data_IF_476165108075
#
_entry.id   IF_476165108075
#
_cell.length_a   1.000
_cell.length_b   1.000
_cell.length_c   1.000
_cell.angle_alpha   90.00
_cell.angle_beta   90.00
_cell.angle_gamma   90.00
#
_symmetry.space_group_name_H-M   'P 1'
#
loop_
_entity.id
_entity.type
_entity.pdbx_description
1 polymer ?
#
# COMPACT_ATOMS: atom_id res chain seq x y z
N UNK A 1 7.74 -39.08 -7.99
CA UNK A 1 8.12 -37.69 -8.42
C UNK A 1 7.05 -36.43 -7.19
N UNK A 2 8.15 -36.14 -6.54
CA UNK A 2 8.21 -35.62 -5.13
C UNK A 2 7.94 -33.94 -5.45
N UNK A 3 6.12 -33.42 -5.35
CA UNK A 3 5.69 -32.47 -5.58
C UNK A 3 6.15 -31.53 -5.00
N UNK A 4 7.30 -30.54 -5.50
CA UNK A 4 7.68 -29.44 -4.59
C UNK A 4 6.97 -28.45 -4.23
N UNK A 5 6.48 -28.21 -2.88
CA UNK A 5 5.81 -27.49 -2.38
C UNK A 5 5.88 -26.02 -2.19
N UNK A 6 5.53 -24.67 -2.76
CA UNK A 6 5.89 -23.42 -2.21
C UNK A 6 5.68 -23.54 -0.40
N UNK A 7 6.33 -23.10 -0.07
CA UNK A 7 6.35 -22.58 1.61
C UNK A 7 5.66 -21.00 1.82
N UNK A 8 4.82 -21.02 2.26
CA UNK A 8 3.92 -19.88 3.26
C UNK A 8 4.34 -19.65 4.27
N UNK A 9 5.07 -18.75 4.85
CA UNK A 9 5.10 -17.82 6.18
C UNK A 9 4.70 -16.51 6.43
N UNK A 10 4.19 -16.35 7.73
CA UNK A 10 3.69 -15.13 8.03
C UNK A 10 4.82 -14.45 8.30
N UNK A 11 4.63 -13.17 8.29
CA UNK A 11 5.52 -11.98 8.68
C UNK A 11 4.82 -10.95 9.68
N UNK A 12 6.05 -10.61 10.74
CA UNK A 12 5.82 -10.10 11.84
C UNK A 12 5.50 -8.64 11.20
N UNK A 13 5.32 -7.59 12.64
CA UNK A 13 4.44 -6.71 12.13
C UNK A 13 5.90 -5.56 11.62
N UNK A 14 6.88 -5.80 12.68
CA UNK A 14 8.10 -5.12 11.87
C UNK A 14 9.03 -5.33 10.54
N UNK A 15 8.85 -6.51 9.83
CA UNK A 15 9.37 -6.84 8.49
C UNK A 15 8.14 -6.44 7.84
N UNK A 16 6.57 -6.81 8.10
CA UNK A 16 5.66 -5.79 7.26
C UNK A 16 6.18 -4.08 6.72
N UNK A 17 6.34 -3.62 8.58
CA UNK A 17 6.44 -2.19 8.22
C UNK A 17 8.17 -2.12 7.13
N UNK A 18 8.96 -2.71 7.57
CA UNK A 18 9.92 -2.36 6.56
C UNK A 18 9.87 -2.79 4.95
N UNK A 19 9.18 -3.53 4.74
CA UNK A 19 9.11 -4.20 3.21
C UNK A 19 8.57 -2.88 2.57
N UNK A 20 7.36 -2.39 3.58
CA UNK A 20 6.45 -1.73 2.50
C UNK A 20 7.20 -0.21 3.05
N UNK A 21 8.22 0.27 3.76
CA UNK A 21 9.10 1.30 3.43
C UNK A 21 10.12 1.23 2.31
N UNK A 22 10.50 -0.34 1.80
CA UNK A 22 11.63 -0.13 1.38
C UNK A 22 11.33 -0.78 -0.39
N UNK A 23 10.32 -0.67 -0.43
CA UNK A 23 9.78 -1.44 -1.50
C UNK A 23 10.08 -0.65 -3.11
N UNK A 24 10.62 -0.87 -3.61
CA UNK A 24 11.76 0.03 -4.61
C UNK A 24 10.53 0.38 -5.67
N UNK A 25 9.54 0.30 -5.99
CA UNK A 25 8.58 0.46 -7.44
C UNK A 25 8.00 1.75 -6.63
N UNK A 26 7.74 1.59 -5.34
CA UNK A 26 6.83 2.61 -4.76
C UNK A 26 5.28 2.42 -5.32
N UNK A 27 4.50 1.57 -5.38
CA UNK A 27 3.41 1.60 -5.99
C UNK A 27 2.78 0.49 -4.97
N UNK A 28 1.46 0.88 -4.71
CA UNK A 28 0.79 -0.14 -3.99
C UNK A 28 -0.80 0.48 -4.68
N UNK A 29 -2.14 -0.39 -3.79
CA UNK A 29 -3.29 -0.44 -4.19
C UNK A 29 -3.73 0.48 -2.93
N UNK A 30 -5.06 0.83 -3.44
CA UNK A 30 -5.78 1.33 -1.94
C UNK A 30 -7.57 0.73 -2.28
N UNK A 31 -8.03 0.01 -1.45
CA UNK A 31 -9.06 -0.98 -1.72
C UNK A 31 -10.35 0.12 -0.78
N UNK A 32 -11.29 0.15 -1.06
CA UNK A 32 -12.16 0.68 -0.72
C UNK A 32 -13.54 0.31 -1.26
N UNK A 33 -14.85 0.72 -0.58
CA UNK A 33 -16.36 0.74 -0.89
C UNK A 33 -16.19 2.17 -1.33
N UNK A 34 -17.19 1.88 -2.46
CA UNK A 34 -17.65 3.57 -3.19
C UNK A 34 -18.78 3.85 -2.26
N UNK A 35 -19.27 4.74 -1.69
CA UNK A 35 -20.28 5.82 -1.19
C UNK A 35 -21.05 4.45 0.39
N UNK A 36 -19.60 3.79 0.58
CA UNK A 36 -20.16 2.54 1.92
C UNK A 36 -21.00 1.67 1.19
N UNK A 37 -21.15 1.54 0.20
CA UNK A 37 -21.77 0.63 -0.37
C UNK A 37 -20.93 -0.46 -0.88
N UNK A 38 -21.13 -2.20 0.11
CA UNK A 38 -20.56 -3.05 0.05
C UNK A 38 -20.44 -3.66 -1.37
N UNK A 39 -21.48 -3.48 -2.04
CA UNK A 39 -21.53 -3.84 -3.16
C UNK A 39 -20.25 -3.49 -4.41
N UNK A 40 -19.83 -2.68 -4.08
CA UNK A 40 -19.32 -1.76 -5.07
C UNK A 40 -17.43 -1.49 -4.63
N UNK A 41 -17.01 -2.58 -4.58
CA UNK A 41 -15.65 -2.76 -3.60
C UNK A 41 -14.67 -2.02 -4.87
N UNK A 42 -13.65 -1.25 -5.05
CA UNK A 42 -13.00 -0.74 -5.64
C UNK A 42 -11.86 -0.65 -5.29
N UNK A 43 -10.89 -1.02 -6.42
CA UNK A 43 -9.12 -0.99 -5.97
C UNK A 43 -8.63 -0.07 -6.99
N UNK A 44 -7.59 0.68 -6.47
CA UNK A 44 -7.03 1.69 -7.44
C UNK A 44 -5.43 1.33 -7.19
N UNK A 45 -4.54 1.76 -8.09
CA UNK A 45 -2.92 1.99 -8.28
C UNK A 45 -2.61 3.32 -7.51
N UNK A 46 -2.03 2.96 -6.82
CA UNK A 46 -1.28 4.78 -6.88
C UNK A 46 0.12 4.76 -6.15
N UNK A 47 1.06 5.73 -6.50
CA UNK A 47 2.31 5.93 -5.82
C UNK A 47 2.30 6.55 -4.03
N UNK A 48 3.34 5.78 -3.54
CA UNK A 48 3.35 6.51 -2.15
C UNK A 48 4.83 6.42 -1.74
N UNK A 49 4.69 6.96 -0.70
CA UNK A 49 5.81 7.67 0.11
C UNK A 49 5.41 7.10 2.03
N UNK A 50 6.41 6.26 2.50
CA UNK A 50 6.48 6.09 4.09
C UNK A 50 7.13 7.55 4.81
N UNK A 51 6.35 7.87 5.26
CA UNK A 51 7.24 8.28 6.43
C UNK A 51 6.61 8.57 8.01
N UNK A 52 7.44 8.11 9.23
CA UNK A 52 7.14 7.93 10.31
C UNK A 52 5.80 7.01 10.36
N UNK A 53 6.13 5.84 9.65
CA UNK A 53 5.18 4.72 9.99
C UNK A 53 3.74 4.99 9.30
N UNK A 54 3.52 6.13 8.43
CA UNK A 54 2.24 6.48 7.56
C UNK A 54 2.45 6.44 6.34
N UNK A 55 1.70 5.82 5.62
CA UNK A 55 1.20 6.00 4.18
C UNK A 55 1.12 7.43 3.64
N UNK A 56 1.86 7.70 2.54
CA UNK A 56 1.60 9.00 2.06
C UNK A 56 0.96 8.42 0.66
N UNK A 57 -0.11 9.67 0.00
CA UNK A 57 -0.01 9.16 -1.58
C UNK A 57 -1.25 10.72 -1.59
N UNK A 58 -1.33 10.49 -2.89
CA UNK A 58 -2.46 11.52 -3.82
C UNK A 58 -3.66 10.63 -4.08
N UNK A 59 -4.54 11.46 -4.11
CA UNK A 59 -5.82 11.56 -4.42
C UNK A 59 -6.27 12.79 -5.07
N UNK A 60 -7.44 12.95 -6.21
CA UNK A 60 -8.14 13.70 -6.94
C UNK A 60 -9.45 14.25 -6.20
N UNK A 61 -9.43 15.40 -5.82
CA UNK A 61 -10.45 16.21 -5.29
C UNK A 61 -11.79 15.41 -6.17
N UNK A 62 -12.69 15.38 -5.61
CA UNK A 62 -14.34 14.77 -6.12
C UNK A 62 -14.06 13.73 -6.95
N UNK A 63 -12.95 12.35 -6.30
CA UNK A 63 -12.32 11.37 -6.69
C UNK A 63 -13.67 10.27 -5.88
N UNK A 64 -13.56 9.27 -6.42
CA UNK A 64 -14.94 8.02 -4.70
C UNK A 64 -14.08 7.99 -4.21
N UNK A 65 -12.62 7.59 -4.65
CA UNK A 65 -11.39 7.77 -3.05
C UNK A 65 -11.95 9.39 -2.27
N UNK A 66 -12.08 10.06 -2.41
CA UNK A 66 -11.75 11.63 -1.55
C UNK A 66 -12.89 11.26 -0.77
N UNK A 67 -14.43 11.23 -1.43
CA UNK A 67 -15.55 10.66 -1.13
C UNK A 67 -15.57 9.48 0.24
N UNK A 68 -14.76 8.80 -0.32
CA UNK A 68 -14.61 7.62 0.86
C UNK A 68 -13.36 8.20 2.19
N UNK A 69 -13.07 8.81 1.91
CA UNK A 69 -12.25 9.64 3.15
C UNK A 69 -13.01 10.38 4.72
N UNK A 70 -14.00 10.06 4.53
CA UNK A 70 -14.94 10.37 6.07
C UNK A 70 -15.78 9.61 6.56
N UNK A 71 -15.93 8.01 6.18
CA UNK A 71 -16.59 7.24 6.68
C UNK A 71 -16.29 5.84 6.81
N UNK A 72 -15.10 5.65 6.15
CA UNK A 72 -14.72 4.08 6.21
C UNK A 72 -13.17 3.57 6.66
N UNK A 73 -13.03 2.60 6.62
CA UNK A 73 -11.51 2.04 6.99
C UNK A 73 -11.16 2.04 5.80
N UNK A 74 -9.87 1.58 5.10
CA UNK A 74 -9.18 1.31 3.35
C UNK A 74 -8.28 0.18 3.87
N UNK A 75 -8.07 -0.62 2.72
CA UNK A 75 -7.00 -1.61 2.83
C UNK A 75 -6.04 -0.76 1.74
N UNK A 76 -4.50 -1.40 2.32
CA UNK A 76 -3.40 -0.78 1.09
C UNK A 76 -2.78 -1.87 1.06
N UNK A 77 -2.52 -2.27 0.15
CA UNK A 77 -1.54 -3.91 -0.50
C UNK A 77 -0.23 -2.99 -0.83
N UNK A 78 1.10 -3.70 -0.07
CA UNK A 78 1.92 -3.98 -1.90
C UNK A 78 2.69 -5.34 -1.46
N UNK A 79 2.98 -5.76 -2.48
CA UNK A 79 3.62 -6.55 -3.16
C UNK A 79 5.13 -6.57 -4.18
N UNK A 80 5.65 -7.97 -3.81
CA UNK A 80 6.81 -8.09 -5.18
C UNK A 80 6.91 -9.24 -5.20
N UNK A 81 7.02 -9.76 -6.44
CA UNK A 81 7.22 -11.02 -7.12
C UNK A 81 9.07 -11.12 -7.76
N UNK A 82 9.67 -12.23 -7.35
CA UNK A 82 10.86 -12.37 -8.04
C UNK A 82 10.39 -13.92 -8.73
N UNK A 83 10.24 -13.83 -10.38
CA UNK A 83 9.76 -14.93 -11.18
C UNK A 83 11.27 -15.71 -11.23
N UNK A 84 12.28 -15.15 -11.04
CA UNK A 84 13.25 -16.58 -11.26
C UNK A 84 12.99 -17.27 -10.44
N UNK A 85 12.73 -17.13 -9.06
CA UNK A 85 12.47 -17.93 -8.23
C UNK A 85 11.30 -18.74 -7.68
N UNK A 86 9.83 -18.25 -7.71
CA UNK A 86 8.62 -17.99 -7.67
C UNK A 86 8.34 -17.74 -6.26
N UNK A 87 9.34 -16.74 -6.02
CA UNK A 87 9.46 -16.03 -4.67
C UNK A 87 8.11 -14.90 -4.53
N UNK A 88 8.18 -14.23 -3.44
CA UNK A 88 7.15 -13.13 -3.33
C UNK A 88 6.84 -12.62 -2.41
N UNK A 89 6.75 -11.89 -1.92
CA UNK A 89 5.67 -10.92 -0.45
C UNK A 89 4.76 -10.06 -0.68
N UNK A 90 4.02 -10.37 0.00
CA UNK A 90 2.70 -8.98 0.42
C UNK A 90 2.42 -8.38 1.50
N UNK A 91 2.07 -7.42 1.91
CA UNK A 91 1.63 -6.80 2.95
C UNK A 91 0.35 -6.07 2.76
N UNK A 92 -0.08 -6.09 3.60
CA UNK A 92 -1.79 -5.64 3.65
C UNK A 92 -1.93 -4.56 5.09
N UNK A 93 -1.91 -3.26 4.87
CA UNK A 93 -2.41 -2.37 6.00
C UNK A 93 -3.57 -2.21 6.08
N UNK A 94 -4.30 -1.79 6.65
CA UNK A 94 -5.98 -1.62 7.14
C UNK A 94 -5.57 -0.05 8.13
N UNK A 95 -6.61 0.75 7.69
CA UNK A 95 -6.35 2.00 8.44
C UNK A 95 -7.37 3.49 7.94
N UNK A 96 -6.94 3.96 8.34
CA UNK A 96 -8.02 5.12 7.89
C UNK A 96 -7.23 6.33 7.29
N UNK A 97 -8.15 7.48 6.45
CA UNK A 97 -7.49 8.31 5.51
C UNK A 97 -7.64 9.65 6.20
N UNK A 98 -6.85 10.53 6.22
CA UNK A 98 -7.13 11.75 6.54
C UNK A 98 -6.34 13.38 5.52
N UNK A 99 -6.62 13.69 5.29
CA UNK A 99 -6.22 14.94 4.11
C UNK A 99 -4.87 15.59 5.19
N UNK A 100 -3.91 15.96 4.24
CA UNK A 100 -2.59 16.17 5.23
C UNK A 100 -2.74 17.69 4.59
N UNK A 101 -2.89 18.74 6.12
CA UNK A 101 -2.82 19.79 5.89
C UNK A 101 -2.16 21.12 6.16
N UNK A 102 -0.50 19.80 6.67
CA UNK A 102 0.30 20.52 7.33
C UNK A 102 1.48 20.65 6.07
N UNK A 103 2.20 22.06 6.08
CA UNK A 103 3.26 22.22 5.25
C UNK A 103 4.45 21.58 4.95
N UNK A 104 4.84 21.25 6.15
CA UNK A 104 5.93 20.80 6.27
C UNK A 104 6.41 19.50 5.67
N UNK A 105 4.69 18.85 6.24
CA UNK A 105 4.66 17.26 6.00
C UNK A 105 4.05 17.11 4.58
N UNK A 106 3.62 17.59 3.73
CA UNK A 106 3.17 18.13 2.42
C UNK A 106 4.60 18.01 1.81
N UNK A 107 5.45 18.96 2.03
CA UNK A 107 6.99 18.99 1.58
C UNK A 107 7.77 17.83 1.72
N UNK A 108 7.50 17.02 2.79
CA UNK A 108 8.84 15.91 3.03
C UNK A 108 7.98 14.66 2.15
N UNK A 109 6.79 14.69 1.89
CA UNK A 109 5.76 13.99 1.36
C UNK A 109 6.22 13.92 -0.26
N UNK A 110 6.15 15.31 -0.90
CA UNK A 110 6.17 15.67 -2.34
C UNK A 110 7.66 15.41 -2.37
N UNK A 111 8.60 15.69 -1.64
CA UNK A 111 9.92 14.95 -2.29
C UNK A 111 9.87 13.58 -2.84
N UNK A 112 8.94 12.86 -1.88
CA UNK A 112 9.66 11.30 -1.75
C UNK A 112 8.32 10.61 -2.93
N UNK A 113 7.07 11.72 -3.60
CA UNK A 113 6.19 11.12 -4.12
C UNK A 113 6.58 11.79 -5.51
N UNK A 114 8.01 12.02 -5.68
CA UNK A 114 8.75 12.79 -7.16
C UNK A 114 7.89 12.48 -8.19
N UNK A 115 6.86 13.39 -8.55
CA UNK A 115 5.56 13.28 -9.23
C UNK A 115 5.50 12.77 -10.25
N UNK A 116 4.70 12.02 -10.63
CA UNK A 116 3.71 11.50 -11.63
C UNK A 116 2.83 13.08 -11.76
N UNK A 117 2.87 14.39 -12.29
CA UNK A 117 2.02 15.39 -12.79
C UNK A 117 1.64 15.60 -11.04
N UNK A 118 2.09 16.21 -10.49
CA UNK A 118 0.92 17.04 -9.78
C UNK A 118 0.01 18.00 -9.96
N UNK A 119 -1.03 17.41 -9.99
CA UNK A 119 -2.37 18.70 -10.27
C UNK A 119 -2.75 19.69 -9.69
N UNK A 120 -3.42 20.75 -10.57
CA UNK A 120 -4.01 21.45 -9.41
C UNK A 120 -4.78 21.19 -8.19
N UNK A 121 -6.03 20.04 -8.47
CA UNK A 121 -7.01 19.40 -7.98
C UNK A 121 -6.44 18.46 -6.89
N UNK A 122 -4.99 17.80 -6.45
CA UNK A 122 -4.82 16.85 -6.12
C UNK A 122 -4.53 16.95 -4.69
N UNK A 123 -4.75 16.38 -3.30
CA UNK A 123 -5.34 16.19 -2.11
C UNK A 123 -4.29 15.30 -1.63
N UNK A 124 -3.10 16.23 -1.34
CA UNK A 124 -2.61 14.54 -0.52
C UNK A 124 -3.01 13.73 0.97
N UNK A 125 -3.07 12.48 0.82
CA UNK A 125 -3.80 11.82 1.93
C UNK A 125 -2.73 11.40 2.98
N UNK A 126 -3.17 10.77 4.11
CA UNK A 126 -1.88 9.99 4.97
C UNK A 126 -3.17 8.98 5.68
N UNK A 127 -2.47 7.95 5.08
CA UNK A 127 -3.26 6.55 5.64
C UNK A 127 -2.16 5.89 7.47
N UNK A 128 -2.98 6.26 8.39
CA UNK A 128 -2.89 5.94 9.62
C UNK A 128 -3.09 4.29 9.61
N UNK A 129 -1.99 3.31 9.52
CA UNK A 129 -1.91 2.02 10.05
C UNK A 129 -2.73 1.33 11.58
N UNK A 130 -3.45 0.97 11.14
CA UNK A 130 -4.43 0.30 12.82
C UNK A 130 -3.57 -1.22 12.68
N UNK A 131 -3.87 -1.69 11.63
CA UNK A 131 -3.39 -3.46 11.51
C UNK A 131 -2.43 -3.46 10.21
N UNK A 132 -1.64 -4.31 10.52
CA UNK A 132 -0.57 -4.62 9.50
C UNK A 132 -0.24 -6.01 9.30
N UNK A 133 -0.46 -7.01 8.28
CA UNK A 133 -0.34 -8.50 8.11
C UNK A 133 0.39 -8.61 6.53
N UNK A 134 1.16 -9.28 6.68
CA UNK A 134 1.80 -9.71 5.73
C UNK A 134 2.24 -11.23 5.24
N UNK A 135 2.88 -11.85 4.08
CA UNK A 135 3.53 -13.01 4.02
C UNK A 135 4.33 -13.16 3.10
N UNK A 136 5.28 -13.96 3.27
CA UNK A 136 6.51 -14.19 2.14
C UNK A 136 6.11 -16.03 1.61
N UNK A 137 6.25 -15.93 0.75
CA UNK A 137 6.10 -17.12 -0.55
C UNK A 137 7.42 -17.38 -0.99
N UNK A 138 7.76 -18.78 -0.42
CA UNK A 138 9.53 -19.03 -0.92
C UNK A 138 8.59 -20.21 -1.65
N UNK A 139 9.19 -19.93 -3.37
CA UNK A 139 9.51 -21.34 -4.05
C UNK A 139 10.52 -22.46 -4.06
N UNK A 140 10.08 -22.98 -4.96
CA UNK A 140 10.95 -24.60 -4.46
C UNK A 140 12.07 -24.31 -5.50
N UNK A 141 13.49 -24.32 -5.01
CA UNK A 141 14.85 -24.63 -5.00
C UNK A 141 14.77 -25.82 -5.96
N UNK A 142 15.88 -25.69 -6.54
CA UNK A 142 16.51 -26.89 -7.47
C UNK A 142 17.48 -27.29 -6.65
N UNK A 143 17.46 -28.54 -6.26
CA UNK A 143 18.38 -29.21 -5.16
C UNK A 143 19.57 -29.14 -5.79
N UNK A 144 20.69 -28.78 -6.00
CA UNK A 144 21.91 -28.78 -6.41
C UNK A 144 22.63 -30.13 -6.04
#
# INVERSE_FOLDING_TARGET
MTRQMHRIAELDESECRRLLAANPTRLGRVAFVEDGDPNWPTVLPVNYAVIDDAVYFRTFEGSKLYAALRHQRVAFEVDAVDQEWNDGWSVLAVGSLDIVRDPEVAAAADEDLASWAAGADEQLVRLDIDRITGRRVIGPRASA
#
